data_IF_250922082390
#
_entry.id   IF_250922082390
#
_cell.length_a   1.000
_cell.length_b   1.000
_cell.length_c   1.000
_cell.angle_alpha   90.00
_cell.angle_beta   90.00
_cell.angle_gamma   90.00
#
_symmetry.space_group_name_H-M   'P 1'
#
loop_
_entity.id
_entity.type
_entity.pdbx_description
1 polymer ?
#
# COMPACT_ATOMS: atom_id res chain seq x y z
N UNK A 1 2.06 -3.86 -14.22
CA UNK A 1 1.27 -2.82 -13.52
C UNK A 1 0.87 -2.89 -12.10
N UNK A 2 1.06 -2.41 -10.97
CA UNK A 2 0.88 -2.78 -9.49
C UNK A 2 -0.35 -1.84 -9.36
N UNK A 3 -1.15 -2.58 -9.12
CA UNK A 3 -2.70 -1.58 -8.58
C UNK A 3 -2.59 -1.57 -7.18
N UNK A 4 -2.96 -0.80 -6.58
CA UNK A 4 -3.62 -0.37 -5.46
C UNK A 4 -4.61 0.52 -4.99
N UNK A 5 -5.67 -0.44 -4.02
CA UNK A 5 -6.61 -0.20 -3.70
C UNK A 5 -6.52 0.56 -2.08
N UNK A 6 -6.77 2.02 -1.76
CA UNK A 6 -6.49 2.40 -0.40
C UNK A 6 -8.64 2.33 0.15
N UNK A 7 -8.65 1.61 0.86
CA UNK A 7 -10.07 1.57 1.39
C UNK A 7 -10.23 2.63 2.78
N UNK A 8 -11.06 3.17 2.88
CA UNK A 8 -11.51 4.76 3.41
C UNK A 8 -12.67 4.52 4.51
N UNK A 9 -12.68 5.26 5.45
CA UNK A 9 -14.04 4.82 6.13
C UNK A 9 -14.78 6.40 5.95
N UNK A 10 -15.68 6.91 6.51
CA UNK A 10 -16.88 7.90 5.99
C UNK A 10 -16.00 9.14 6.08
N UNK A 11 -15.07 9.29 7.38
CA UNK A 11 -14.32 10.34 7.46
C UNK A 11 -12.67 10.49 6.94
N UNK A 12 -12.85 9.31 5.73
CA UNK A 12 -11.95 9.35 4.29
C UNK A 12 -10.47 8.81 5.45
N UNK A 13 -10.47 8.38 6.43
CA UNK A 13 -9.11 8.30 7.14
C UNK A 13 -8.79 6.69 6.21
N UNK A 14 -7.98 5.98 6.12
CA UNK A 14 -7.65 5.18 5.39
C UNK A 14 -7.84 3.70 6.29
N UNK A 15 -8.70 2.90 6.29
CA UNK A 15 -8.93 1.60 7.24
C UNK A 15 -8.16 0.22 6.84
N UNK A 16 -7.66 0.81 5.25
CA UNK A 16 -6.85 -0.88 4.71
C UNK A 16 -6.64 -0.43 3.33
N UNK A 17 -5.50 -1.39 2.77
CA UNK A 17 -5.54 -1.39 1.57
C UNK A 17 -4.93 -3.10 0.97
N UNK A 18 -5.69 -2.59 -0.61
CA UNK A 18 -5.06 -3.74 -0.93
C UNK A 18 -4.59 -3.62 -2.38
N UNK A 19 -3.00 -4.62 -2.71
CA UNK A 19 -2.29 -4.20 -3.84
C UNK A 19 -2.24 -5.02 -4.43
N UNK A 20 -2.12 -5.45 -5.54
CA UNK A 20 -2.00 -7.09 -6.73
C UNK A 20 -0.84 -6.10 -7.97
N UNK A 21 -0.67 -7.64 -8.32
CA UNK A 21 0.48 -7.06 -9.47
C UNK A 21 1.50 -7.21 -9.45
N UNK A 22 2.67 -7.95 -9.85
CA UNK A 22 3.88 -8.25 -9.99
C UNK A 22 4.65 -8.61 -11.30
N UNK A 23 5.59 -7.75 -11.54
CA UNK A 23 6.35 -7.73 -12.72
C UNK A 23 7.19 -10.10 -12.63
N UNK A 24 6.70 -10.08 -13.57
CA UNK A 24 7.65 -11.78 -14.13
C UNK A 24 8.32 -11.33 -15.10
N UNK A 25 8.33 -10.47 -15.85
CA UNK A 25 9.02 -10.27 -17.57
C UNK A 25 9.08 -8.28 -17.34
N UNK A 26 9.50 -7.86 -16.14
CA UNK A 26 9.09 -6.33 -16.11
C UNK A 26 10.78 -5.82 -16.59
N UNK A 27 10.10 -4.86 -17.46
CA UNK A 27 11.57 -3.87 -17.54
C UNK A 27 12.09 -3.00 -16.29
N UNK A 28 13.13 -2.31 -16.48
CA UNK A 28 14.11 -2.00 -15.07
C UNK A 28 12.98 -0.81 -14.28
N UNK A 29 12.18 -0.35 -15.33
CA UNK A 29 11.03 0.86 -14.38
C UNK A 29 10.07 0.04 -13.72
N UNK A 30 9.54 -1.00 -14.27
CA UNK A 30 8.45 -1.82 -13.86
C UNK A 30 9.11 -2.53 -12.11
N UNK A 31 10.08 -3.42 -12.32
CA UNK A 31 10.82 -3.13 -11.25
C UNK A 31 11.41 -2.79 -10.28
N UNK A 32 12.00 -1.33 -10.51
CA UNK A 32 12.01 0.16 -9.60
C UNK A 32 11.25 -0.14 -8.88
N UNK A 33 9.76 0.53 -9.26
CA UNK A 33 8.53 0.83 -8.90
C UNK A 33 7.93 -0.87 -7.89
N UNK A 34 7.71 -1.40 -8.54
CA UNK A 34 7.77 -3.14 -7.72
C UNK A 34 8.44 -3.31 -6.23
N UNK A 35 9.81 -2.85 -6.62
CA UNK A 35 10.93 -3.09 -5.16
C UNK A 35 9.83 -1.43 -4.27
N UNK A 36 10.22 -0.26 -4.53
CA UNK A 36 9.96 1.10 -3.83
C UNK A 36 8.41 0.88 -3.68
N UNK A 37 7.30 0.07 -3.73
CA UNK A 37 6.08 0.18 -3.55
C UNK A 37 6.14 -0.85 -2.23
N UNK A 38 6.68 -2.02 -2.64
CA UNK A 38 7.32 -3.60 -1.61
C UNK A 38 7.46 -2.46 -0.44
N UNK A 39 8.94 -2.20 -0.60
CA UNK A 39 9.53 -1.29 0.86
C UNK A 39 8.68 -0.41 1.73
N UNK A 40 7.88 0.57 0.75
CA UNK A 40 6.65 0.84 1.97
C UNK A 40 5.73 0.29 2.07
N UNK A 41 4.90 -0.73 1.76
CA UNK A 41 4.15 -0.91 2.03
C UNK A 41 4.05 -2.03 3.14
N UNK A 42 5.13 -2.83 2.99
CA UNK A 42 5.83 -3.90 4.48
C UNK A 42 6.54 -2.94 5.38
N UNK A 43 6.94 -1.78 4.78
CA UNK A 43 7.64 -1.02 6.51
C UNK A 43 6.20 -0.61 7.20
N UNK A 44 5.50 -0.12 6.52
CA UNK A 44 4.44 0.00 6.97
C UNK A 44 3.61 -0.65 8.07
N UNK A 45 3.00 -1.81 7.49
CA UNK A 45 2.69 -2.48 8.06
C UNK A 45 3.58 -3.32 9.41
N UNK A 46 4.31 -3.55 8.86
CA UNK A 46 5.66 -3.56 10.13
C UNK A 46 5.70 -2.34 11.37
N UNK A 47 5.68 -1.28 11.08
CA UNK A 47 5.56 0.16 11.81
C UNK A 47 4.01 0.03 12.61
N UNK A 48 2.94 -0.50 12.05
CA UNK A 48 1.97 -0.58 12.52
C UNK A 48 2.04 -1.58 13.51
N UNK A 49 2.19 -2.63 13.42
CA UNK A 49 2.46 -3.88 14.27
C UNK A 49 3.09 -3.75 15.39
N UNK A 50 4.19 -2.36 15.35
CA UNK A 50 5.28 -3.11 16.42
C UNK A 50 5.14 -1.32 17.22
N UNK A 51 4.42 -0.23 16.71
CA UNK A 51 4.34 1.26 17.38
C UNK A 51 3.30 1.72 17.68
N UNK A 52 2.56 0.36 17.16
CA UNK A 52 0.91 1.27 17.77
C UNK A 52 0.20 -0.45 18.49
N UNK A 53 -0.63 -0.16 18.86
CA UNK A 53 -2.12 -1.12 19.74
C UNK A 53 -2.99 -1.99 18.43
N UNK A 54 -3.31 -1.01 17.43
CA UNK A 54 -4.10 -1.18 16.25
C UNK A 54 -4.26 -2.73 16.10
N UNK A 55 -5.37 -3.48 16.30
CA UNK A 55 -5.03 -4.77 15.52
C UNK A 55 -5.45 -4.54 14.35
N UNK A 56 -5.08 -5.17 13.28
CA UNK A 56 -5.25 -5.82 12.06
C UNK A 56 -5.31 -7.43 11.19
N UNK A 57 -5.70 -6.73 10.07
CA UNK A 57 -5.83 -8.42 9.52
C UNK A 57 -4.78 -8.60 7.76
N UNK A 58 -4.21 -9.40 7.59
CA UNK A 58 -3.33 -9.47 6.56
C UNK A 58 -3.70 -10.94 5.98
N UNK A 59 -3.95 -10.90 4.93
CA UNK A 59 -3.88 -11.78 3.96
C UNK A 59 -2.86 -11.46 2.66
N UNK A 60 -2.21 -12.61 2.24
CA UNK A 60 -1.23 -12.63 0.67
C UNK A 60 -1.05 -13.67 0.17
N UNK A 61 -0.87 -13.80 -0.96
CA UNK A 61 -0.96 -14.81 -2.37
C UNK A 61 0.11 -14.39 -3.18
N UNK A 62 1.37 -15.21 -2.95
CA UNK A 62 2.48 -15.38 -3.58
C UNK A 62 2.16 -15.48 -5.26
N UNK A 63 1.38 -16.21 -5.64
CA UNK A 63 0.91 -16.53 -6.74
C UNK A 63 0.83 -15.34 -7.50
N UNK A 64 -0.04 -14.48 -7.16
CA UNK A 64 -0.76 -13.22 -8.14
C UNK A 64 0.17 -11.83 -7.28
N UNK A 65 1.10 -11.85 -6.22
CA UNK A 65 1.51 -10.97 -5.84
C UNK A 65 0.29 -9.89 -4.57
N UNK A 66 -0.44 -10.48 -4.63
CA UNK A 66 -1.45 -9.50 -3.61
C UNK A 66 -1.85 -9.87 -2.11
N UNK A 67 -1.57 -8.38 -1.74
CA UNK A 67 -1.67 -8.23 -0.12
C UNK A 67 -3.22 -7.94 0.02
N UNK A 68 -3.75 -8.25 0.90
CA UNK A 68 -4.69 -7.40 1.12
C UNK A 68 -4.23 -6.86 2.78
N UNK A 69 -4.60 -6.15 3.05
CA UNK A 69 -4.63 -5.30 4.93
C UNK A 69 -5.68 -4.82 5.37
N UNK A 70 -5.69 -4.74 6.29
CA UNK A 70 -7.13 -4.15 6.82
C UNK A 70 -7.09 -3.84 8.55
N UNK A 71 -7.28 -2.87 8.97
CA UNK A 71 -7.76 -2.52 10.36
C UNK A 71 -8.83 -3.11 10.94
N UNK A 72 -8.99 -3.76 12.13
CA UNK A 72 -10.34 -4.15 12.97
C UNK A 72 -11.25 -3.16 12.81
N UNK A 73 -10.56 -1.99 12.86
CA UNK A 73 -11.59 -0.93 13.50
C UNK A 73 -11.14 0.73 12.78
N UNK A 74 -11.48 1.92 13.31
CA UNK A 74 -11.10 3.30 12.67
C UNK A 74 -9.44 3.05 13.43
N UNK A 75 -8.89 3.52 12.22
CA UNK A 75 -6.82 3.93 12.60
C UNK A 75 -6.69 4.87 13.95
N UNK A 76 -6.21 4.41 14.99
CA UNK A 76 -5.58 5.48 16.27
C UNK A 76 -4.90 6.46 15.11
N UNK A 77 -4.81 7.62 16.05
CA UNK A 77 -4.02 8.76 15.42
C UNK A 77 -2.63 8.43 14.67
N UNK A 78 -1.63 7.56 15.34
CA UNK A 78 -0.63 7.12 15.34
C UNK A 78 -0.33 5.87 13.75
N UNK A 79 -1.27 5.06 14.18
CA UNK A 79 -1.74 4.07 12.38
C UNK A 79 -1.78 5.16 11.07
N UNK A 80 -2.83 6.35 11.67
CA UNK A 80 -3.36 6.84 10.42
C UNK A 80 -2.22 7.91 10.25
N UNK A 81 -1.37 8.77 11.03
CA UNK A 81 -0.13 9.32 10.60
C UNK A 81 1.25 7.81 9.72
N UNK A 82 0.76 6.64 10.02
CA UNK A 82 1.76 6.01 9.44
C UNK A 82 1.26 5.43 7.76
N UNK A 83 -0.36 5.31 8.13
CA UNK A 83 -0.74 5.27 6.34
C UNK A 83 -0.50 6.44 5.35
N UNK A 84 -1.50 7.65 6.31
CA UNK A 84 -1.05 8.26 5.63
C UNK A 84 0.48 8.82 5.07
N UNK A 85 1.61 8.59 5.50
CA UNK A 85 3.15 8.80 4.90
C UNK A 85 3.46 7.76 4.17
N UNK A 86 2.54 6.56 4.11
CA UNK A 86 2.52 5.37 2.94
C UNK A 86 2.21 5.97 1.79
N UNK A 87 0.92 6.26 2.29
CA UNK A 87 0.24 6.94 1.19
C UNK A 87 1.06 7.79 -0.21
N UNK A 88 1.11 9.07 1.28
CA UNK A 88 2.40 10.23 -0.10
C UNK A 88 2.86 9.21 -0.67
N UNK A 89 4.16 8.18 -0.37
CA UNK A 89 4.92 7.99 -1.24
C UNK A 89 4.76 7.23 -2.28
N UNK A 90 3.33 6.52 -2.43
CA UNK A 90 2.52 5.68 -3.51
C UNK A 90 2.01 6.94 -4.37
N UNK A 91 1.69 8.09 -3.61
CA UNK A 91 0.97 8.57 -4.95
C UNK A 91 2.28 9.80 -5.52
N UNK A 92 3.08 9.50 -4.63
CA UNK A 92 4.77 10.53 -5.41
C UNK A 92 5.14 9.61 -6.63
N UNK A 93 4.79 7.79 -6.50
CA UNK A 93 5.26 7.28 -7.38
C UNK A 93 3.63 7.47 -8.75
N UNK A 94 3.11 7.74 -7.86
CA UNK A 94 1.98 7.02 -9.53
C UNK A 94 1.90 8.45 -10.31
N UNK A 95 2.22 9.68 -9.73
CA UNK A 95 1.48 10.82 -10.09
C UNK A 95 3.19 11.50 -10.98
N UNK A 96 4.73 10.63 -10.60
CA UNK A 96 5.52 10.72 -10.96
C UNK A 96 5.71 10.05 -13.05
N UNK A 97 5.77 10.69 -13.71
CA UNK A 97 5.71 11.05 -15.64
C UNK A 97 6.84 9.50 -15.20
N UNK A 98 7.71 9.33 -14.85
CA UNK A 98 8.83 7.80 -15.28
C UNK A 98 8.48 7.02 -14.75
N UNK A 99 7.14 6.64 -13.79
CA UNK A 99 6.28 6.05 -13.17
C UNK A 99 4.98 5.79 -13.22
N UNK A 100 4.25 6.34 -13.56
CA UNK A 100 2.86 6.52 -13.82
C UNK A 100 2.17 5.42 -14.24
N UNK A 101 3.46 4.75 -15.57
CA UNK A 101 2.76 3.66 -16.15
C UNK A 101 2.97 2.02 -15.67
N UNK A 102 3.15 1.89 -14.25
CA UNK A 102 3.79 1.21 -13.66
C UNK A 102 3.02 0.74 -12.14
N UNK A 103 2.18 1.70 -11.57
CA UNK A 103 1.47 2.05 -10.80
C UNK A 103 0.23 2.79 -10.90
N UNK A 104 -0.92 2.45 -10.22
CA UNK A 104 -1.96 3.38 -10.04
C UNK A 104 -2.40 2.92 -8.57
N UNK A 105 -3.48 4.11 -8.26
CA UNK A 105 -3.84 4.50 -7.00
C UNK A 105 -5.50 4.09 -7.21
N UNK A 106 -6.09 3.60 -6.21
CA UNK A 106 -7.72 4.45 -6.60
C UNK A 106 -7.88 4.25 -5.02
N UNK A 107 -9.27 5.21 -4.76
CA UNK A 107 -9.71 5.50 -3.03
C UNK A 107 -11.08 4.72 -3.11
N UNK A 108 -11.18 3.96 -2.09
CA UNK A 108 -12.84 3.54 -2.08
C UNK A 108 -13.01 3.60 -0.74
#
# INVERSE_FOLDING_TARGET
MIHVVIYQNEKEECTGFQTEGHAEYADPGQDIVCAAASVLIINTMNAIELYTEDAFSVFSDEETGMISWHLEGNPSKEAGLLLNTMILGLKGMADDENYEEYIDLTFE
#
